data_IF_716045670540
#
_entry.id   IF_716045670540
#
_cell.length_a   1.000
_cell.length_b   1.000
_cell.length_c   1.000
_cell.angle_alpha   90.00
_cell.angle_beta   90.00
_cell.angle_gamma   90.00
#
_symmetry.space_group_name_H-M   'P 1'
#
loop_
_entity.id
_entity.type
_entity.pdbx_description
1 polymer ?
#
# COMPACT_ATOMS: atom_id res chain seq x y z
N UNK A 1 11.72 -2.01 9.48
CA UNK A 1 11.92 -2.08 8.04
C UNK A 1 12.30 -1.54 7.20
N UNK A 2 12.39 -2.11 5.90
CA UNK A 2 13.16 -1.72 5.25
C UNK A 2 12.21 -0.41 4.27
N UNK A 3 13.08 0.20 3.82
CA UNK A 3 12.18 1.46 3.05
C UNK A 3 12.82 1.39 1.34
N UNK A 4 11.57 0.63 0.86
CA UNK A 4 11.93 0.91 -0.93
C UNK A 4 10.86 2.16 -1.65
N UNK A 5 11.97 2.71 -2.29
CA UNK A 5 11.30 3.58 -3.59
C UNK A 5 11.24 3.08 -4.90
N UNK A 6 9.89 3.31 -4.58
CA UNK A 6 8.84 2.71 -5.79
C UNK A 6 8.20 3.92 -6.86
N UNK A 7 8.10 3.56 -8.27
CA UNK A 7 7.37 4.94 -9.28
C UNK A 7 5.81 4.24 -8.92
N UNK A 8 4.85 5.15 -8.79
CA UNK A 8 3.82 4.67 -9.24
C UNK A 8 2.93 5.81 -10.23
N UNK A 9 1.85 5.41 -10.75
CA UNK A 9 1.21 6.08 -11.53
C UNK A 9 0.53 7.26 -11.02
N UNK A 10 0.47 8.46 -11.46
CA UNK A 10 -0.37 9.40 -10.80
C UNK A 10 -1.87 9.05 -10.44
N UNK A 11 -2.51 8.52 -11.27
CA UNK A 11 -3.67 7.74 -10.71
C UNK A 11 -3.90 6.92 -9.18
N UNK A 12 -2.80 5.88 -9.13
CA UNK A 12 -2.37 5.15 -8.30
C UNK A 12 -2.25 6.23 -6.59
N UNK A 13 -1.61 6.83 -6.91
CA UNK A 13 -1.79 8.17 -5.89
C UNK A 13 -2.18 8.84 -5.38
N UNK A 14 -3.68 9.43 -6.25
CA UNK A 14 -4.69 9.66 -6.17
C UNK A 14 -5.79 8.69 -5.47
N UNK A 15 -5.82 7.42 -6.22
CA UNK A 15 -6.36 6.29 -5.55
C UNK A 15 -6.20 6.59 -3.85
N UNK A 16 -4.81 5.58 -3.93
CA UNK A 16 -4.28 5.58 -2.30
C UNK A 16 -4.41 6.77 -0.87
N UNK A 17 -4.36 8.19 -1.95
CA UNK A 17 -5.01 9.49 -1.28
C UNK A 17 -6.58 9.32 -0.90
N UNK A 18 -7.15 9.07 -1.70
CA UNK A 18 -8.74 9.17 -1.08
C UNK A 18 -8.95 7.95 -0.09
N UNK A 19 -8.17 6.90 -0.11
CA UNK A 19 -8.06 5.68 0.76
C UNK A 19 -7.83 6.66 2.12
N UNK A 20 -6.72 7.39 2.18
CA UNK A 20 -6.06 7.86 3.28
C UNK A 20 -7.08 9.21 3.76
N UNK A 21 -7.91 9.70 3.14
CA UNK A 21 -9.06 10.97 3.31
C UNK A 21 -9.64 10.55 3.83
N UNK A 22 -10.44 9.24 3.42
CA UNK A 22 -11.41 8.61 4.01
C UNK A 22 -11.28 8.09 5.07
N UNK A 23 -10.34 7.89 5.71
CA UNK A 23 -10.14 7.58 7.12
C UNK A 23 -10.21 5.89 6.93
N UNK A 24 -9.81 5.47 5.96
CA UNK A 24 -9.70 3.95 5.03
C UNK A 24 -8.44 3.41 6.01
N UNK A 25 -7.45 4.02 5.87
CA UNK A 25 -5.82 4.32 6.44
C UNK A 25 -5.27 4.86 7.34
N UNK A 26 -4.46 4.85 7.75
CA UNK A 26 -4.19 6.07 8.50
C UNK A 26 -3.01 7.07 7.92
N UNK A 27 -2.43 6.04 6.81
CA UNK A 27 -0.96 6.13 5.90
C UNK A 27 -1.12 5.88 5.02
N UNK A 28 -0.57 6.60 3.42
CA UNK A 28 -0.23 5.49 2.49
C UNK A 28 0.63 3.99 2.58
N UNK A 29 1.54 4.83 3.83
CA UNK A 29 2.47 3.34 4.00
C UNK A 29 1.50 2.38 4.15
N UNK A 30 0.82 2.65 5.22
CA UNK A 30 -0.35 1.02 5.49
C UNK A 30 -0.98 0.97 4.79
N UNK A 31 -1.72 2.01 3.77
CA UNK A 31 -2.31 1.28 2.18
C UNK A 31 -1.68 0.49 1.53
N UNK A 32 -0.28 0.67 1.57
CA UNK A 32 0.35 0.06 0.31
C UNK A 32 0.58 -1.24 0.69
N UNK A 33 1.37 -1.08 2.71
CA UNK A 33 1.79 -2.54 3.21
C UNK A 33 0.45 -3.71 3.02
N UNK A 34 -0.69 -3.28 3.43
CA UNK A 34 -2.26 -3.94 3.51
C UNK A 34 -2.39 -4.89 1.74
N UNK A 35 -2.32 -3.57 1.19
CA UNK A 35 -2.76 -4.02 -0.69
C UNK A 35 -1.20 -5.09 -0.60
N UNK A 36 0.05 -5.03 -0.61
CA UNK A 36 1.46 -6.01 -0.54
C UNK A 36 1.06 -7.34 0.06
N UNK A 37 0.18 -7.40 1.85
CA UNK A 37 0.05 -8.26 2.19
C UNK A 37 -1.11 -8.86 1.84
N UNK A 38 -2.16 -8.55 1.26
CA UNK A 38 -2.90 -8.85 0.72
C UNK A 38 -2.93 -10.13 -1.05
N UNK A 39 -1.76 -9.25 -1.49
CA UNK A 39 -1.44 -10.02 -2.87
C UNK A 39 -0.08 -11.01 -2.42
N UNK A 40 0.96 -10.59 -1.65
CA UNK A 40 2.22 -11.85 -1.24
C UNK A 40 1.65 -12.02 -0.03
N UNK A 41 0.62 -11.98 0.63
CA UNK A 41 0.34 -12.53 1.75
C UNK A 41 0.88 -13.48 2.05
N UNK A 42 1.89 -14.33 3.51
CA UNK A 42 2.52 -15.23 3.38
C UNK A 42 2.24 -16.63 3.14
N UNK A 43 3.41 -16.80 1.66
CA UNK A 43 3.26 -17.53 0.86
C UNK A 43 4.79 -18.15 1.61
N UNK A 44 5.08 -17.99 2.84
CA UNK A 44 6.06 -18.91 3.53
C UNK A 44 5.36 -20.26 3.76
N UNK A 45 5.84 -21.22 2.58
CA UNK A 45 5.01 -22.29 1.81
C UNK A 45 6.13 -22.92 0.97
N UNK A 46 7.23 -22.45 0.81
CA UNK A 46 8.14 -23.78 0.31
C UNK A 46 9.74 -23.29 0.02
#
# INVERSE_FOLDING_TARGET
>A
METIQIRLTEKQIKNIDVLVKKGVYPNRSEAVRDAVRKLVGENNGN
#
